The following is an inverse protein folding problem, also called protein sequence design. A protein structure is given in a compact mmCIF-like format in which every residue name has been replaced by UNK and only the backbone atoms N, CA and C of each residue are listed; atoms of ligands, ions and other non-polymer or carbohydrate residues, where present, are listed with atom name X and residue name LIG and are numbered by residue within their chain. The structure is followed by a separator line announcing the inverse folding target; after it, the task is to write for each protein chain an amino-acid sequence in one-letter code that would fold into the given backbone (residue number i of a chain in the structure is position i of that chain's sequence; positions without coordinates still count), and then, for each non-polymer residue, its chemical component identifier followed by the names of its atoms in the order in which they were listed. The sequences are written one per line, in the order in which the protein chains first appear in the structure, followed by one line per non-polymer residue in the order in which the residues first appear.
data_IF_013509171020
#
_entry.id   IF_013509171020
#
_cell.length_a   1.000
_cell.length_b   1.000
_cell.length_c   1.000
_cell.angle_alpha   90.00
_cell.angle_beta   90.00
_cell.angle_gamma   90.00
#
_symmetry.space_group_name_H-M   'P 1'
#
loop_
_entity.id
_entity.type
_entity.pdbx_description
1 polymer ?
#
# COMPACT_ATOMS: atom_id res chain seq x y z
N UNK A 1 -16.96 -3.67 -2.92
CA UNK A 1 -17.38 -2.91 -2.28
C UNK A 1 -16.01 -2.07 -1.35
N UNK A 2 -15.34 -1.19 -1.30
CA UNK A 2 -14.56 -0.74 -0.10
C UNK A 2 -15.21 -0.24 0.94
N UNK A 3 -14.88 -1.10 1.75
CA UNK A 3 -15.32 -0.62 2.96
C UNK A 3 -14.86 0.48 3.55
N UNK A 4 -15.64 1.80 3.77
CA UNK A 4 -15.32 2.77 4.25
C UNK A 4 -14.51 3.15 5.69
N UNK A 5 -14.93 2.10 6.36
CA UNK A 5 -14.45 2.18 7.32
C UNK A 5 -12.70 1.65 7.44
N UNK A 6 -12.25 1.19 6.35
CA UNK A 6 -11.18 0.61 6.38
C UNK A 6 -10.42 1.25 5.19
N UNK A 7 -11.12 2.18 4.16
CA UNK A 7 -10.42 3.17 3.39
C UNK A 7 -8.85 3.78 3.54
N UNK A 8 -7.87 3.38 3.09
CA UNK A 8 -7.10 4.47 3.35
C UNK A 8 -5.95 5.13 2.01
N UNK A 9 -5.48 5.82 1.86
CA UNK A 9 -4.68 7.01 0.90
C UNK A 9 -3.75 5.56 0.38
N UNK A 10 -3.30 4.88 1.05
CA UNK A 10 -2.87 3.38 0.86
C UNK A 10 -3.05 2.28 -0.65
N UNK A 11 -4.54 2.39 -0.20
CA UNK A 11 -5.37 1.63 -0.96
C UNK A 11 -5.19 2.41 -2.65
N UNK A 12 -5.37 3.69 -2.28
CA UNK A 12 -5.30 4.28 -3.92
C UNK A 12 -4.21 4.51 -4.42
N UNK A 13 -2.57 4.33 -3.55
CA UNK A 13 -1.38 3.84 -3.56
C UNK A 13 -1.46 2.55 -4.04
N UNK A 14 -2.05 1.66 -3.57
CA UNK A 14 -1.62 0.21 -4.71
C UNK A 14 -3.00 -0.42 -4.47
N UNK A 15 -3.15 -0.10 -5.95
CA UNK A 15 -4.46 -0.61 -6.96
C UNK A 15 -4.60 -2.44 -6.87
N UNK A 16 -5.25 -3.00 -6.76
CA UNK A 16 -5.73 -4.62 -6.65
C UNK A 16 -6.45 -4.78 -8.12
N UNK A 17 -6.14 -4.88 -9.57
CA UNK A 17 -7.03 -5.40 -10.47
C UNK A 17 -7.18 -7.15 -10.98
N UNK A 18 -7.98 -7.66 -11.16
CA UNK A 18 -8.03 -8.83 -11.49
C UNK A 18 -7.97 -8.97 -12.86
N UNK A 19 -7.03 -9.83 -13.36
CA UNK A 19 -6.91 -9.73 -15.26
C UNK A 19 -6.83 -11.19 -15.43
N UNK A 20 -7.56 -11.59 -16.88
CA UNK A 20 -7.51 -12.97 -16.99
C UNK A 20 -5.97 -14.10 -16.62
N UNK A 21 -4.88 -13.73 -16.63
CA UNK A 21 -3.34 -13.83 -16.44
C UNK A 21 -3.64 -14.10 -15.21
N UNK A 22 -3.92 -13.08 -14.33
CA UNK A 22 -3.89 -12.82 -12.86
C UNK A 22 -4.32 -11.56 -12.02
N UNK A 23 -3.69 -11.88 -10.97
CA UNK A 23 -3.55 -10.42 -10.46
C UNK A 23 -2.95 -9.40 -10.66
N UNK A 24 -3.36 -8.66 -10.55
CA UNK A 24 -1.98 -6.96 -11.32
C UNK A 24 -2.26 -6.06 -10.43
N UNK A 25 -1.30 -5.68 -9.76
CA UNK A 25 -0.75 -4.54 -8.22
C UNK A 25 -0.16 -3.15 -9.38
N UNK A 26 -0.84 -2.42 -8.89
CA UNK A 26 -0.63 -0.98 -9.18
C UNK A 26 -0.28 0.08 -8.09
N UNK A 27 1.05 0.32 -8.07
CA UNK A 27 1.93 1.65 -7.27
C UNK A 27 1.37 2.51 -8.02
N UNK A 28 1.06 3.43 -7.53
CA UNK A 28 0.74 4.84 -8.11
C UNK A 28 1.34 5.98 -7.04
N UNK A 29 1.86 7.12 -7.45
CA UNK A 29 1.87 8.03 -6.30
C UNK A 29 2.79 8.74 -6.82
N UNK A 30 2.21 10.49 -6.84
CA UNK A 30 3.35 11.18 -6.80
C UNK A 30 3.46 11.32 -8.66
N UNK A 31 2.93 11.04 -9.28
CA UNK A 31 2.04 11.26 -10.94
C UNK A 31 3.09 9.83 -11.58
N UNK A 32 3.99 9.04 -10.81
CA UNK A 32 4.34 7.49 -10.79
C UNK A 32 3.47 7.11 -10.62
N UNK A 33 3.51 5.71 -11.94
CA UNK A 33 3.15 4.64 -11.69
C UNK A 33 3.80 3.57 -12.15
N UNK A 34 3.85 2.06 -11.31
CA UNK A 34 4.80 1.32 -12.02
C UNK A 34 3.31 -0.27 -11.73
N UNK A 35 3.15 -0.81 -13.05
CA UNK A 35 2.71 -2.57 -13.06
C UNK A 35 3.59 -3.27 -12.29
N UNK A 36 3.02 -4.03 -11.63
CA UNK A 36 3.61 -5.13 -10.47
C UNK A 36 2.99 -6.57 -10.87
N UNK A 37 3.34 -7.50 -10.85
CA UNK A 37 3.02 -8.74 -10.44
C UNK A 37 2.59 -9.41 -9.28
N UNK A 38 3.75 -8.91 -8.37
CA UNK A 38 3.28 -9.12 -6.98
C UNK A 38 3.15 -7.80 -5.80
N UNK A 39 2.47 -8.28 -4.83
CA UNK A 39 2.44 -7.28 -4.08
C UNK A 39 3.92 -7.10 -2.88
N UNK A 40 4.38 -7.26 -3.19
CA UNK A 40 5.83 -7.39 -2.10
C UNK A 40 6.51 -6.00 -3.62
N UNK A 41 6.51 -6.25 -4.71
CA UNK A 41 6.96 -5.48 -5.91
C UNK A 41 6.08 -4.33 -5.34
N UNK A 42 4.96 -4.27 -5.59
CA UNK A 42 4.39 -2.91 -5.57
C UNK A 42 4.74 -2.30 -4.32
N UNK A 43 4.91 -2.52 -3.47
CA UNK A 43 5.16 -1.79 -2.43
C UNK A 43 6.62 -1.45 -2.08
N UNK A 44 7.69 -2.18 -2.66
CA UNK A 44 8.71 -1.46 -2.50
C UNK A 44 8.80 -0.52 -4.08
N UNK A 45 8.39 -0.17 -4.73
CA UNK A 45 7.61 0.76 -5.86
C UNK A 45 7.59 2.09 -5.18
N UNK A 46 6.21 1.18 -4.09
CA UNK A 46 5.64 2.71 -3.68
C UNK A 46 6.92 3.34 -2.76
N UNK A 47 7.07 2.62 -2.01
CA UNK A 47 8.19 3.12 -1.13
C UNK A 47 9.70 4.12 -1.96
N UNK A 48 9.69 3.39 -2.99
CA UNK A 48 10.80 4.36 -3.87
C UNK A 48 10.06 5.50 -4.38
N UNK A 49 8.71 5.34 -4.75
CA UNK A 49 8.16 7.04 -5.00
C UNK A 49 8.16 7.85 -4.07
N UNK A 50 7.54 7.29 -2.80
CA UNK A 50 7.70 8.16 -1.69
C UNK A 50 9.17 8.95 -1.36
N UNK A 51 10.17 8.06 -0.91
CA UNK A 51 11.37 8.34 -0.43
C UNK A 51 12.04 9.17 -1.86
N UNK A 52 11.62 9.06 -2.97
CA UNK A 52 12.32 9.99 -3.99
C UNK A 52 12.23 10.99 -4.02
N UNK A 53 10.78 11.51 -3.97
CA UNK A 53 9.89 12.87 -3.62
C UNK A 53 9.98 13.61 -2.59
N UNK A 54 10.23 12.44 -1.54
CA UNK A 54 10.71 13.29 -0.18
C UNK A 54 12.47 13.78 -0.20
N UNK A 55 12.86 13.00 -0.74
CA UNK A 55 14.21 13.70 -1.01
C UNK A 55 14.25 14.51 -2.43
N UNK A 56 14.06 14.26 -3.26
CA UNK A 56 13.60 15.58 -4.05
C UNK A 56 12.86 17.15 -3.61
N UNK A 57 12.37 16.98 -1.99
CA UNK A 57 11.87 17.89 -1.98
C UNK A 57 12.66 18.70 -0.94
N UNK A 58 13.20 17.75 -0.67
CA UNK A 58 14.44 18.29 0.77
C UNK A 58 15.69 18.61 0.25
N UNK A 59 15.53 18.91 -0.98
CA UNK A 59 17.26 19.14 -1.42
C UNK A 59 18.48 18.06 -0.88
N UNK A 60 17.95 16.73 -0.96
CA UNK A 60 18.77 15.51 -0.41
C UNK A 60 18.89 15.08 -1.43
N UNK A 61 20.17 14.87 -1.82
CA UNK A 61 20.93 13.88 -3.11
C UNK A 61 21.11 12.19 -2.88
N UNK A 62 19.81 11.34 -3.46
CA UNK A 62 20.21 10.22 -3.87
C UNK A 62 21.33 9.47 -3.85
N UNK A 63 21.93 9.85 -5.14
CA UNK A 63 22.96 9.23 -5.12
C UNK A 63 24.37 10.15 -5.07
N UNK A 64 25.83 9.24 -5.11
CA UNK A 64 26.76 9.66 -5.03
C UNK A 64 26.63 10.74 -6.44
N UNK A 65 27.40 12.06 -6.86
CA UNK A 65 27.93 12.15 -8.36
C UNK A 65 28.29 11.22 -9.23
N UNK A 66 27.97 11.45 -10.21
CA UNK A 66 28.64 10.91 -11.47
C UNK A 66 29.89 11.18 -11.70
N UNK A 67 30.17 9.34 -11.95
CA UNK A 67 31.76 9.26 -11.66
C UNK A 67 32.30 8.94 -13.08
N UNK A 68 33.46 9.51 -13.70
CA UNK A 68 33.96 9.20 -14.93
C UNK A 68 34.90 8.11 -15.07
N UNK A 69 34.28 6.72 -15.72
CA UNK A 69 35.22 5.64 -15.38
C UNK A 69 35.62 5.32 -17.29
N UNK A 70 36.89 5.19 -17.29
CA UNK A 70 37.43 4.74 -18.92
C UNK A 70 37.28 3.37 -18.55
N UNK A 71 36.76 2.48 -19.49
CA UNK A 71 36.50 1.06 -20.05
C UNK A 71 36.61 0.68 -21.48
N UNK A 72 38.12 0.07 -21.77
CA UNK A 72 37.90 -0.68 -22.61
C UNK A 72 38.12 0.74 -23.98
N UNK A 73 38.95 1.80 -23.58
CA UNK A 73 39.23 2.92 -24.08
C UNK A 73 37.95 3.74 -24.79
N UNK A 74 36.90 3.79 -23.72
CA UNK A 74 36.04 4.06 -23.95
C UNK A 74 35.50 5.43 -22.95
N UNK A 75 35.11 6.36 -22.73
CA UNK A 75 34.54 7.22 -21.88
C UNK A 75 33.51 7.24 -21.18
N UNK A 76 33.18 6.34 -19.96
CA UNK A 76 31.58 6.22 -19.42
C UNK A 76 31.79 6.78 -18.32
N UNK A 77 30.19 7.59 -18.34
CA UNK A 77 29.76 8.13 -17.07
C UNK A 77 28.67 7.45 -16.01
N UNK A 78 29.60 6.92 -15.17
CA UNK A 78 28.48 5.81 -14.47
C UNK A 78 27.96 7.06 -13.41
N UNK A 79 26.37 6.20 -13.18
CA UNK A 79 25.84 7.15 -12.11
C UNK A 79 26.36 6.69 -10.45
N UNK A 80 26.87 7.36 -9.81
CA UNK A 80 27.61 6.96 -8.21
C UNK A 80 26.45 6.24 -7.69
N UNK A 81 27.04 5.50 -6.47
CA UNK A 81 26.23 4.32 -5.97
C UNK A 81 25.17 5.19 -4.94
N UNK A 82 24.24 4.97 -4.84
CA UNK A 82 22.87 5.11 -4.09
C UNK A 82 23.47 5.44 -2.29
N UNK A 83 23.55 6.26 -1.96
CA UNK A 83 23.68 7.29 -0.68
C UNK A 83 23.12 5.87 0.42
N UNK A 84 23.59 5.93 1.43
CA UNK A 84 23.12 5.02 2.26
C UNK A 84 21.79 5.62 3.00
N UNK A 85 21.82 6.62 3.04
CA UNK A 85 20.75 7.89 3.80
C UNK A 85 19.40 7.76 3.05
N UNK A 86 20.13 7.35 1.51
CA UNK A 86 18.37 7.10 0.50
C UNK A 86 18.01 5.74 0.86
N UNK A 87 19.06 4.91 1.14
CA UNK A 87 18.59 3.42 1.59
C UNK A 87 18.10 2.87 2.34
N UNK A 88 18.24 3.61 3.06
CA UNK A 88 18.21 3.89 5.02
C UNK A 88 16.62 4.28 5.18
N UNK A 89 16.07 5.49 4.52
CA UNK A 89 15.12 5.85 4.29
C UNK A 89 13.94 5.07 3.91
N UNK A 90 14.22 4.64 2.12
CA UNK A 90 13.47 3.45 1.59
C UNK A 90 13.48 2.55 2.68
N UNK A 91 14.28 1.35 3.12
CA UNK A 91 14.16 0.25 3.99
C UNK A 91 12.99 0.91 4.60
N UNK A 92 13.13 2.07 5.71
CA UNK A 92 12.04 2.38 6.58
C UNK A 92 10.97 2.61 6.36
N UNK A 93 10.68 3.57 4.85
CA UNK A 93 9.36 3.25 4.14
C UNK A 93 8.72 1.98 3.82
N UNK A 94 9.50 1.21 3.14
CA UNK A 94 8.99 -0.23 3.34
C UNK A 94 8.80 -1.28 4.41
N UNK A 95 9.51 -0.60 5.75
CA UNK A 95 8.87 -1.61 6.58
C UNK A 95 7.66 -0.94 7.51
N UNK A 96 7.28 0.31 7.07
CA UNK A 96 6.23 1.49 7.73
C UNK A 96 5.26 0.80 6.99
N UNK A 97 5.08 0.58 5.33
CA UNK A 97 4.07 0.36 4.58
C UNK A 97 3.61 -0.69 4.75
N UNK A 98 4.18 -2.02 5.01
CA UNK A 98 4.15 -3.40 5.66
C UNK A 98 3.19 -3.78 6.94
N UNK A 99 3.95 -2.56 7.97
CA UNK A 99 3.05 -2.82 9.13
C UNK A 99 1.78 -2.05 8.88
N UNK A 100 1.72 -1.15 8.00
CA UNK A 100 -0.24 -0.42 8.04
C UNK A 100 -0.90 -1.36 7.58
N UNK A 101 -0.06 -2.09 6.48
CA UNK A 101 -1.27 -3.08 5.41
C UNK A 101 -1.33 -4.00 6.65
N UNK A 102 -0.55 -4.68 7.53
CA UNK A 102 -0.69 -5.62 8.54
C UNK A 102 -1.77 -5.28 9.28
N UNK A 103 -1.83 -4.67 9.90
CA UNK A 103 -2.62 -3.68 11.24
C UNK A 103 -3.92 -3.67 10.26
N UNK A 104 -4.17 -2.87 8.70
CA UNK A 104 -5.18 -2.83 7.98
C UNK A 104 -5.60 -4.60 7.98
N UNK A 105 -5.32 -5.04 7.65
CA UNK A 105 -5.52 -7.14 7.44
C UNK A 105 -6.33 -7.19 8.99
N UNK A 106 -5.72 -7.07 10.26
CA UNK A 106 -6.22 -7.18 11.36
C UNK A 106 -7.88 -6.84 11.77
N UNK A 107 -7.72 -5.01 11.12
CA UNK A 107 -8.95 -3.71 11.49
C UNK A 107 -10.22 -4.98 10.29
N UNK A 108 -9.70 -5.54 9.46
CA UNK A 108 -10.36 -5.97 8.28
C UNK A 108 -11.13 -7.41 9.26
N UNK A 109 -10.48 -8.12 9.65
CA UNK A 109 -10.64 -9.63 10.11
C UNK A 109 -11.62 -9.26 11.43
N UNK A 110 -11.28 -8.28 12.01
CA UNK A 110 -12.06 -7.73 13.11
C UNK A 110 -13.56 -6.94 12.78
N UNK A 111 -13.45 -6.41 11.69
CA UNK A 111 -15.00 -5.85 11.41
C UNK A 111 -15.51 -6.95 10.65
N UNK A 112 -15.26 -8.08 9.96
CA UNK A 112 -15.98 -9.21 9.28
C UNK A 112 -16.80 -10.29 10.46
N UNK A 113 -15.56 -10.15 11.45
CA UNK A 113 -16.30 -10.87 12.73
C UNK A 113 -17.12 -10.03 13.38
N UNK A 114 -17.09 -9.06 13.67
CA UNK A 114 -18.15 -8.13 14.57
C UNK A 114 -19.67 -8.15 13.06
N UNK A 115 -19.38 -7.58 12.17
CA UNK A 115 -20.46 -7.81 10.91
C UNK A 115 -20.99 -8.62 10.87
N UNK A 116 -20.70 -10.39 11.09
CA UNK A 116 -21.41 -11.55 11.43
C UNK A 116 -21.88 -11.72 12.73
N UNK A 117 -21.31 -11.25 13.74
CA UNK A 117 -21.97 -11.41 15.02
C UNK A 117 -23.65 -10.37 15.11
N UNK A 118 -22.91 -9.01 14.59
CA UNK A 118 -24.22 -7.90 14.24
C UNK A 118 -25.05 -8.94 13.74
N UNK A 119 -25.20 -8.81 12.24
CA UNK A 119 -26.40 -9.58 11.27
C UNK A 119 -27.02 -10.75 12.03
N UNK A 120 -26.67 -11.75 13.07
CA UNK A 120 -27.01 -12.44 13.92
C UNK A 120 -28.14 -11.72 14.92
N UNK A 121 -27.06 -11.11 15.45
CA UNK A 121 -28.15 -10.67 16.36
C UNK A 121 -29.31 -9.65 16.05
N UNK A 122 -29.03 -8.73 14.78
CA UNK A 122 -30.33 -8.35 14.60
C UNK A 122 -31.34 -9.07 13.96
N UNK A 123 -30.77 -10.08 13.50
CA UNK A 123 -31.93 -10.93 12.81
C UNK A 123 -32.56 -11.70 14.33
N UNK A 124 -31.65 -12.00 15.34
CA UNK A 124 -33.01 -12.27 16.53
C UNK A 124 -33.69 -11.45 17.20
N UNK A 125 -33.38 -9.71 17.07
CA UNK A 125 -33.85 -8.99 17.66
C UNK A 125 -35.33 -8.72 16.49
N UNK A 126 -35.19 -9.22 15.46
CA UNK A 126 -35.93 -9.03 14.61
C UNK A 126 -37.01 -9.99 14.08
N UNK A 127 -36.82 -11.04 14.83
CA UNK A 127 -37.62 -12.71 14.82
C UNK A 127 -38.52 -11.89 16.26
N UNK A 128 -37.82 -11.54 17.61
CA UNK A 128 -38.64 -11.19 18.69
C UNK A 128 -39.24 -10.07 18.21
N UNK A 129 -39.27 -9.52 18.06
CA UNK A 129 -40.22 -8.11 17.36
C UNK A 129 -41.15 -8.19 16.61
N UNK A 130 -41.15 -9.35 15.70
CA UNK A 130 -41.98 -10.15 14.87
C UNK A 130 -43.16 -10.74 15.44
N UNK A 131 -42.60 -11.44 17.12
CA UNK A 131 -43.43 -12.18 18.11
C UNK A 131 -44.08 -11.13 18.76
N UNK A 132 -43.83 -10.32 18.70
CA UNK A 132 -44.94 -9.50 19.71
C UNK A 132 -46.21 -9.23 19.51
N UNK A 133 -47.40 -9.21 20.42
CA UNK A 133 -48.70 -9.67 20.32
C UNK A 133 -49.09 -8.01 19.27
N UNK A 134 -50.06 -7.66 18.42
CA UNK A 134 -50.04 -6.60 17.86
C UNK A 134 -50.37 -5.35 18.98
N UNK A 135 -51.16 -5.59 20.11
CA UNK A 135 -51.01 -4.13 21.19
C UNK A 135 -50.01 -3.88 21.97
N UNK A 136 -48.62 -4.95 21.38
CA UNK A 136 -47.83 -3.80 22.02
C UNK A 136 -47.07 -3.25 21.08
N UNK A 137 -47.25 -3.58 19.55
CA UNK A 137 -46.19 -2.89 18.69
C UNK A 137 -45.97 -1.64 18.37
#
# INVERSE_FOLDING_TARGET
MIDNRTASAIDQAIQKHATPVGTLFVAKRHGRQKKCFTIDTAIRYLAFFMATEAFSRSGFEQRHPRVRIDRDDMEVWRDGETKAEYLAAHQRCVRRLRRILSRKREMQKWCEKWDSMHDRYTKEVNELQSSKPDWIR
#
